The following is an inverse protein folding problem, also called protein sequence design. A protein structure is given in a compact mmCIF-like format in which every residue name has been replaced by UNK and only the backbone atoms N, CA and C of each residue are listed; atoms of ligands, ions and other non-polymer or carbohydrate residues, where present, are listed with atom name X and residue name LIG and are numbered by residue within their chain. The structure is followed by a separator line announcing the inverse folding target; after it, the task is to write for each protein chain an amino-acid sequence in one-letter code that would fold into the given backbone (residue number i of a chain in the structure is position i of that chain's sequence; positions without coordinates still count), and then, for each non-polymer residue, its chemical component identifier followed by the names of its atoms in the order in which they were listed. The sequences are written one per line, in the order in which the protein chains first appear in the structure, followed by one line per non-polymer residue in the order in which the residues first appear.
data_IF_838232425614
#
_entry.id   IF_838232425614
#
_cell.length_a   1.000
_cell.length_b   1.000
_cell.length_c   1.000
_cell.angle_alpha   90.00
_cell.angle_beta   90.00
_cell.angle_gamma   90.00
#
_symmetry.space_group_name_H-M   'P 1'
#
loop_
_entity.id
_entity.type
_entity.pdbx_description
1 polymer ?
#
# COMPACT_ATOMS: atom_id res chain seq x y z
N UNK A 1 37.86 4.95 -0.25
CA UNK A 1 38.43 3.70 -0.78
C UNK A 1 37.71 2.86 -1.65
N UNK A 2 38.24 2.52 -3.03
CA UNK A 2 38.05 1.89 -4.10
C UNK A 2 38.81 0.20 -3.73
N UNK A 3 38.40 -0.89 -4.71
CA UNK A 3 39.10 -2.16 -4.84
C UNK A 3 38.02 -2.26 -6.12
N UNK A 4 39.20 -2.74 -6.61
CA UNK A 4 38.46 -3.51 -8.20
C UNK A 4 38.36 -5.02 -7.98
N UNK A 5 37.10 -5.35 -8.58
CA UNK A 5 37.30 -6.54 -9.67
C UNK A 5 38.35 -6.75 -10.36
N UNK A 6 39.15 -8.17 -10.66
CA UNK A 6 39.59 -8.42 -11.77
C UNK A 6 38.93 -9.84 -12.27
N UNK A 7 38.40 -10.10 -13.52
CA UNK A 7 38.07 -11.13 -14.01
C UNK A 7 39.12 -11.34 -14.47
N UNK A 8 38.79 -12.59 -15.36
CA UNK A 8 40.02 -13.33 -16.20
C UNK A 8 39.45 -14.41 -17.16
N UNK A 9 38.84 -14.37 -17.77
CA UNK A 9 38.21 -15.01 -19.43
C UNK A 9 39.03 -15.87 -19.17
N UNK A 10 39.03 -17.28 -19.69
CA UNK A 10 39.34 -18.20 -20.71
C UNK A 10 38.18 -19.12 -21.48
N UNK A 11 38.68 -18.95 -23.30
CA UNK A 11 37.49 -19.29 -24.07
C UNK A 11 38.15 -20.04 -24.88
N UNK A 12 37.80 -21.04 -25.34
CA UNK A 12 38.61 -21.84 -26.05
C UNK A 12 38.19 -23.21 -26.28
N UNK A 13 37.96 -23.81 -27.24
CA UNK A 13 36.97 -25.37 -27.85
C UNK A 13 37.99 -25.72 -29.11
N UNK A 14 38.67 -27.08 -28.95
CA UNK A 14 38.91 -27.30 -30.19
C UNK A 14 39.01 -28.71 -29.82
N UNK A 15 38.51 -29.40 -31.42
CA UNK A 15 38.04 -30.92 -31.69
C UNK A 15 38.88 -31.73 -31.87
N UNK A 16 39.40 -32.97 -31.24
CA UNK A 16 39.09 -34.01 -31.89
C UNK A 16 38.12 -35.38 -32.23
N UNK A 17 38.38 -36.46 -32.51
CA UNK A 17 37.72 -37.52 -32.47
C UNK A 17 37.95 -39.29 -32.75
N UNK A 18 37.22 -40.19 -32.29
CA UNK A 18 37.94 -41.45 -33.05
C UNK A 18 39.06 -42.06 -32.89
N UNK A 19 39.78 -43.03 -31.60
CA UNK A 19 39.47 -44.71 -32.32
C UNK A 19 38.96 -45.48 -31.34
N UNK A 20 39.34 -46.72 -31.94
CA UNK A 20 38.11 -47.74 -31.21
C UNK A 20 38.98 -48.88 -31.25
N UNK A 21 38.65 -50.20 -29.78
CA UNK A 21 38.91 -51.00 -30.27
C UNK A 21 38.32 -52.31 -29.09
N UNK A 22 37.57 -53.26 -29.77
CA UNK A 22 38.00 -54.07 -28.90
C UNK A 22 38.94 -54.99 -28.57
N UNK A 23 39.77 -56.20 -28.11
CA UNK A 23 39.06 -57.16 -27.48
C UNK A 23 39.66 -57.57 -26.00
N UNK A 24 39.04 -58.04 -24.80
CA UNK A 24 38.75 -59.52 -24.74
C UNK A 24 38.33 -60.05 -23.47
N UNK A 25 37.60 -60.75 -23.70
CA UNK A 25 37.23 -61.47 -22.30
C UNK A 25 37.78 -62.17 -21.26
N UNK A 26 37.82 -62.56 -19.48
CA UNK A 26 38.15 -63.65 -18.70
C UNK A 26 37.70 -63.32 -17.67
N UNK A 27 36.77 -63.95 -16.99
CA UNK A 27 36.52 -64.72 -15.87
C UNK A 27 37.13 -64.96 -15.27
N UNK A 28 37.63 -65.06 -13.70
CA UNK A 28 37.71 -65.73 -13.07
C UNK A 28 37.06 -65.53 -11.57
N UNK A 29 36.81 -66.78 -11.03
CA UNK A 29 35.13 -66.80 -9.99
C UNK A 29 36.07 -66.13 -8.80
N UNK A 30 35.40 -65.19 -8.10
CA UNK A 30 34.76 -66.02 -6.88
C UNK A 30 35.74 -65.43 -5.27
N UNK A 31 35.69 -64.07 -4.90
CA UNK A 31 35.24 -63.88 -3.71
C UNK A 31 33.83 -63.01 -3.05
N UNK A 32 33.57 -63.19 -1.48
CA UNK A 32 32.63 -62.31 -0.86
C UNK A 32 32.17 -61.37 -0.66
N UNK A 33 31.43 -60.39 -1.00
CA UNK A 33 30.64 -59.17 -0.64
C UNK A 33 29.84 -59.04 0.44
N UNK A 34 30.29 -59.61 1.67
CA UNK A 34 29.58 -59.64 3.20
C UNK A 34 29.85 -58.49 4.31
N UNK A 35 31.77 -57.68 4.30
CA UNK A 35 31.76 -57.34 5.38
C UNK A 35 31.92 -55.76 4.85
N UNK A 36 32.13 -54.74 3.77
CA UNK A 36 31.96 -53.46 3.56
C UNK A 36 30.72 -52.79 3.56
N UNK A 37 29.96 -53.19 3.03
CA UNK A 37 28.39 -52.35 3.03
C UNK A 37 27.68 -52.91 4.22
N UNK A 38 27.88 -53.51 5.24
CA UNK A 38 27.47 -53.89 6.37
C UNK A 38 27.89 -52.74 7.51
N UNK A 39 29.31 -52.39 6.76
CA UNK A 39 29.93 -51.25 8.32
C UNK A 39 29.22 -50.24 7.29
N UNK A 40 29.39 -50.21 6.17
CA UNK A 40 28.43 -48.31 5.53
C UNK A 40 27.32 -48.40 5.79
N UNK A 41 26.99 -49.45 6.43
CA UNK A 41 25.52 -48.59 6.69
C UNK A 41 25.03 -48.66 8.05
N UNK A 42 25.88 -49.54 9.00
CA UNK A 42 26.18 -49.18 10.33
C UNK A 42 26.57 -48.11 10.51
N UNK A 43 27.65 -47.42 9.99
CA UNK A 43 27.73 -46.13 10.51
C UNK A 43 26.40 -44.72 9.76
N UNK A 44 25.85 -45.39 9.37
CA UNK A 44 25.26 -43.94 8.53
C UNK A 44 23.64 -43.84 9.82
N UNK A 45 23.73 -45.54 10.21
CA UNK A 45 22.41 -45.47 11.16
C UNK A 45 22.41 -44.91 12.01
N UNK A 46 23.23 -44.70 12.91
CA UNK A 46 23.64 -43.88 14.38
C UNK A 46 23.35 -42.72 14.33
N UNK A 47 22.33 -42.07 15.35
CA UNK A 47 21.57 -41.13 15.74
C UNK A 47 21.62 -39.86 15.10
N UNK A 48 20.61 -40.01 14.07
CA UNK A 48 19.79 -38.72 14.10
C UNK A 48 18.04 -38.67 14.60
N UNK A 49 18.18 -38.66 15.67
CA UNK A 49 17.03 -38.62 16.90
C UNK A 49 16.02 -37.01 16.35
N UNK A 50 15.29 -36.88 15.07
CA UNK A 50 15.02 -35.76 14.63
C UNK A 50 13.51 -35.84 16.06
N UNK A 51 14.10 -34.53 16.30
CA UNK A 51 13.05 -34.25 17.57
C UNK A 51 11.81 -33.45 16.74
N UNK A 52 10.32 -34.30 16.63
CA UNK A 52 9.50 -33.62 16.08
C UNK A 52 8.75 -32.52 17.09
N UNK A 53 9.16 -31.17 16.66
CA UNK A 53 8.94 -29.98 17.25
C UNK A 53 7.74 -29.95 17.27
N UNK A 54 6.85 -29.61 18.36
CA UNK A 54 5.38 -29.05 18.43
C UNK A 54 5.12 -27.69 17.82
N UNK A 55 3.97 -27.39 17.04
CA UNK A 55 3.66 -25.95 16.62
C UNK A 55 2.38 -25.47 17.54
N UNK A 56 2.64 -24.31 18.24
CA UNK A 56 1.39 -24.11 19.13
C UNK A 56 0.67 -23.06 17.57
N UNK A 57 -0.57 -23.29 17.40
CA UNK A 57 -0.91 -22.08 16.40
C UNK A 57 -1.26 -20.79 17.06
N UNK A 58 -1.39 -20.36 17.94
CA UNK A 58 -0.98 -19.05 18.64
C UNK A 58 0.11 -18.68 18.04
N UNK A 59 1.02 -19.24 18.90
CA UNK A 59 2.39 -19.17 18.50
C UNK A 59 3.14 -18.75 17.11
N UNK A 60 2.29 -19.82 16.02
CA UNK A 60 2.46 -19.45 14.44
C UNK A 60 1.84 -18.84 14.30
N UNK A 61 0.44 -18.20 14.61
CA UNK A 61 -0.22 -17.38 14.00
C UNK A 61 0.21 -15.57 14.86
N UNK A 62 1.19 -15.65 15.48
CA UNK A 62 1.22 -14.22 15.83
C UNK A 62 2.48 -13.60 15.02
N UNK A 63 2.45 -14.06 13.98
CA UNK A 63 4.03 -13.41 13.24
C UNK A 63 2.90 -13.85 11.47
N UNK A 64 2.65 -13.28 10.55
CA UNK A 64 2.26 -13.41 8.85
C UNK A 64 3.36 -14.35 8.68
N UNK A 65 2.46 -15.21 7.64
CA UNK A 65 3.24 -16.52 6.93
C UNK A 65 4.34 -15.37 6.08
N UNK A 66 5.55 -15.91 5.30
CA UNK A 66 6.00 -15.07 4.24
C UNK A 66 5.04 -15.59 2.99
N UNK A 67 5.47 -14.12 2.04
CA UNK A 67 4.55 -14.36 1.03
C UNK A 67 5.99 -15.74 0.30
N UNK A 68 4.80 -15.97 -1.19
CA UNK A 68 5.07 -16.99 -2.02
C UNK A 68 6.93 -16.68 -2.25
N UNK A 69 7.24 -15.68 -2.56
CA UNK A 69 8.61 -14.99 -2.94
C UNK A 69 9.64 -15.24 -2.00
N UNK A 70 9.45 -15.05 -0.68
CA UNK A 70 10.11 -14.79 0.10
C UNK A 70 10.01 -16.31 0.95
N UNK A 71 9.14 -17.11 0.87
CA UNK A 71 9.35 -18.33 1.02
C UNK A 71 9.89 -19.53 -0.18
N UNK A 72 10.04 -19.07 -1.33
CA UNK A 72 11.21 -19.72 -2.29
C UNK A 72 12.48 -18.89 -1.77
N UNK A 73 12.87 -17.94 -1.25
CA UNK A 73 13.86 -17.54 -1.70
C UNK A 73 14.66 -17.66 -0.03
N UNK A 74 13.85 -18.20 0.86
CA UNK A 74 14.54 -18.85 2.16
C UNK A 74 14.42 -20.28 1.91
N UNK A 75 14.02 -21.03 0.57
CA UNK A 75 13.90 -22.28 0.54
C UNK A 75 15.18 -22.53 0.30
N UNK A 76 15.53 -21.65 -1.33
CA UNK A 76 16.17 -21.29 -1.99
C UNK A 76 18.23 -21.57 -0.83
N UNK A 77 17.91 -20.37 0.08
CA UNK A 77 18.88 -20.08 1.13
C UNK A 77 19.47 -21.30 1.71
N UNK A 78 18.10 -22.07 2.51
CA UNK A 78 18.53 -23.08 2.94
C UNK A 78 18.71 -24.54 2.35
N UNK A 79 18.73 -24.86 1.42
CA UNK A 79 19.13 -25.51 0.44
C UNK A 79 20.91 -25.14 -0.03
N UNK A 80 21.34 -24.09 -0.24
CA UNK A 80 22.53 -23.94 -0.98
C UNK A 80 23.62 -23.96 0.60
N UNK A 81 23.06 -23.34 1.81
CA UNK A 81 23.57 -22.84 3.09
C UNK A 81 23.73 -23.70 4.56
N UNK A 82 22.32 -24.64 4.39
CA UNK A 82 21.76 -25.34 5.20
C UNK A 82 21.45 -24.50 6.43
N UNK A 83 20.63 -25.03 7.81
CA UNK A 83 19.94 -24.27 8.27
C UNK A 83 20.56 -23.41 9.68
N UNK A 84 21.68 -22.41 8.72
CA UNK A 84 22.62 -21.73 9.73
C UNK A 84 21.69 -21.20 10.91
N UNK A 85 20.28 -20.63 10.70
CA UNK A 85 19.76 -20.37 12.12
C UNK A 85 19.29 -20.88 12.35
N UNK A 86 19.52 -20.97 13.95
CA UNK A 86 18.76 -22.21 14.73
C UNK A 86 17.62 -21.98 15.40
N UNK A 87 16.43 -23.47 15.03
CA UNK A 87 15.13 -22.99 15.94
C UNK A 87 15.30 -22.74 17.20
N UNK A 88 14.01 -21.87 17.29
CA UNK A 88 14.28 -21.24 18.72
C UNK A 88 13.12 -22.14 19.90
N UNK A 89 13.02 -22.75 20.60
CA UNK A 89 12.51 -24.01 21.40
C UNK A 89 12.12 -23.41 22.57
N UNK A 90 10.52 -23.63 23.31
CA UNK A 90 10.70 -23.16 25.05
C UNK A 90 11.06 -25.05 25.92
N UNK A 91 11.98 -24.59 26.64
CA UNK A 91 12.76 -25.24 27.19
C UNK A 91 12.10 -26.27 27.42
N UNK A 92 12.29 -27.78 27.72
CA UNK A 92 11.67 -29.04 28.50
C UNK A 92 10.24 -29.11 28.02
N UNK A 93 9.15 -28.44 26.79
CA UNK A 93 8.24 -28.31 26.04
C UNK A 93 7.98 -28.78 24.84
N UNK A 94 8.99 -28.45 24.20
CA UNK A 94 9.88 -29.43 22.37
C UNK A 94 8.69 -28.32 21.60
N UNK A 95 7.83 -27.17 22.13
CA UNK A 95 7.54 -26.08 21.29
C UNK A 95 7.75 -25.17 20.60
N UNK A 96 7.63 -24.77 19.30
CA UNK A 96 8.33 -24.04 18.29
C UNK A 96 8.45 -22.30 19.26
N UNK A 97 9.22 -21.69 18.96
CA UNK A 97 8.97 -20.08 19.35
C UNK A 97 9.01 -19.37 18.46
N UNK A 98 10.55 -18.71 17.49
CA UNK A 98 10.73 -19.10 16.26
C UNK A 98 11.12 -19.74 15.09
N UNK A 99 11.55 -19.46 13.94
CA UNK A 99 11.65 -20.81 13.04
C UNK A 99 10.65 -21.50 12.00
N UNK A 100 9.84 -21.10 12.89
CA UNK A 100 8.69 -21.51 11.98
C UNK A 100 8.27 -22.46 10.56
N UNK A 101 8.81 -21.50 10.02
CA UNK A 101 8.89 -21.30 8.13
C UNK A 101 10.52 -22.07 7.72
N UNK A 102 11.80 -22.09 8.78
CA UNK A 102 12.84 -22.75 8.70
C UNK A 102 12.72 -24.36 9.12
N UNK A 103 11.66 -24.63 9.89
CA UNK A 103 11.16 -26.06 10.40
C UNK A 103 10.79 -26.32 9.80
N UNK A 104 9.93 -25.95 8.84
CA UNK A 104 8.82 -26.74 7.87
C UNK A 104 9.23 -26.80 6.33
N UNK A 105 10.47 -26.03 6.32
CA UNK A 105 11.16 -26.35 4.93
C UNK A 105 12.45 -27.85 5.25
N UNK A 106 13.06 -27.08 6.28
CA UNK A 106 14.00 -28.22 7.05
C UNK A 106 13.52 -29.70 7.05
N UNK A 107 12.35 -29.93 7.30
CA UNK A 107 11.55 -31.06 7.75
C UNK A 107 11.17 -31.51 6.73
N UNK A 108 10.09 -30.97 5.58
CA UNK A 108 10.15 -31.63 4.50
C UNK A 108 11.51 -31.95 3.71
N UNK A 109 12.31 -31.42 3.61
CA UNK A 109 13.69 -31.68 2.54
C UNK A 109 14.62 -32.32 3.74
N UNK A 110 14.46 -32.88 4.78
CA UNK A 110 15.14 -33.80 5.68
C UNK A 110 16.38 -33.38 5.96
N UNK A 111 16.19 -32.27 6.42
CA UNK A 111 17.70 -31.01 6.43
C UNK A 111 17.91 -31.24 8.27
N UNK A 112 19.34 -31.27 8.00
CA UNK A 112 19.39 -31.48 9.37
C UNK A 112 19.33 -29.62 10.26
N UNK A 113 18.84 -29.42 11.19
CA UNK A 113 19.10 -27.91 11.61
C UNK A 113 18.95 -27.97 13.43
N UNK A 114 19.76 -26.53 13.90
CA UNK A 114 19.84 -26.97 15.18
C UNK A 114 19.02 -26.25 15.58
N UNK A 115 18.85 -26.41 17.33
CA UNK A 115 18.42 -25.64 18.27
C UNK A 115 18.29 -24.95 19.35
N UNK A 116 18.08 -23.76 20.19
CA UNK A 116 18.33 -23.15 20.81
C UNK A 116 17.32 -23.16 21.98
N UNK A 117 17.16 -23.97 23.21
CA UNK A 117 16.26 -23.42 24.20
C UNK A 117 16.30 -22.31 25.30
N UNK A 118 14.84 -21.74 24.76
CA UNK A 118 14.52 -20.69 26.01
C UNK A 118 13.43 -20.83 27.24
N UNK A 119 14.27 -20.67 28.44
CA UNK A 119 13.44 -20.93 29.81
C UNK A 119 12.53 -19.70 29.72
N UNK A 120 11.49 -20.11 29.48
CA UNK A 120 10.05 -19.41 30.03
C UNK A 120 8.55 -19.39 31.14
N UNK A 121 8.42 -18.93 32.10
CA UNK A 121 7.61 -19.13 33.41
C UNK A 121 6.25 -18.98 32.87
N UNK A 122 5.51 -18.94 31.03
CA UNK A 122 4.37 -18.58 31.13
C UNK A 122 3.82 -18.74 29.76
N UNK A 123 2.89 -19.00 29.05
CA UNK A 123 2.47 -18.86 27.80
C UNK A 123 2.26 -17.51 27.31
N UNK A 124 2.08 -16.50 28.46
CA UNK A 124 2.19 -14.88 28.20
C UNK A 124 3.60 -14.34 28.60
N UNK A 125 4.22 -15.45 28.87
CA UNK A 125 5.78 -14.90 28.72
C UNK A 125 6.38 -14.90 27.65
N UNK A 126 6.11 -16.37 27.05
CA UNK A 126 6.57 -17.17 25.89
C UNK A 126 6.00 -15.97 24.52
N UNK A 127 4.46 -15.62 24.27
CA UNK A 127 4.25 -14.43 23.90
C UNK A 127 4.65 -13.30 23.41
N UNK A 128 5.01 -12.63 24.70
CA UNK A 128 5.75 -11.34 25.25
C UNK A 128 7.41 -11.37 24.29
N UNK A 129 7.88 -12.77 24.52
CA UNK A 129 9.26 -12.62 23.94
C UNK A 129 9.18 -13.04 22.27
N UNK A 130 8.23 -13.94 22.04
CA UNK A 130 8.46 -13.98 20.73
C UNK A 130 7.70 -12.54 19.84
N UNK A 131 6.72 -11.83 20.39
CA UNK A 131 6.50 -10.75 20.37
C UNK A 131 7.58 -9.77 19.94
N UNK A 132 8.66 -9.42 20.77
CA UNK A 132 9.82 -9.02 21.22
C UNK A 132 10.72 -9.32 20.31
N UNK A 133 11.15 -10.53 20.18
CA UNK A 133 12.57 -10.90 18.86
C UNK A 133 11.55 -10.56 17.83
N UNK A 134 10.53 -10.82 17.50
CA UNK A 134 10.03 -10.01 15.64
C UNK A 134 10.11 -8.35 16.19
N UNK A 135 9.89 -7.81 16.94
CA UNK A 135 9.77 -6.47 16.54
C UNK A 135 11.61 -5.68 16.81
N UNK A 136 12.53 -6.79 16.66
CA UNK A 136 13.68 -6.37 16.70
C UNK A 136 14.24 -6.21 14.68
N UNK A 137 13.22 -7.16 14.49
CA UNK A 137 13.43 -7.56 13.05
C UNK A 137 13.32 -6.22 12.02
N UNK A 138 14.49 -5.72 11.37
CA UNK A 138 14.44 -4.23 10.25
C UNK A 138 13.62 -4.41 9.58
N UNK A 139 12.93 -5.03 9.21
CA UNK A 139 11.68 -5.27 8.32
C UNK A 139 9.98 -5.14 8.57
N UNK A 140 9.50 -4.92 9.65
CA UNK A 140 8.52 -5.35 9.78
C UNK A 140 7.47 -4.29 9.67
N UNK A 141 6.34 -4.56 9.14
CA UNK A 141 5.12 -3.69 8.43
C UNK A 141 4.78 -2.98 10.00
N UNK A 142 4.66 -1.55 9.74
CA UNK A 142 4.07 -0.65 10.80
C UNK A 142 3.03 -1.05 11.82
N UNK A 143 1.63 -1.92 10.77
CA UNK A 143 1.01 -2.91 11.55
C UNK A 143 1.56 -4.16 11.78
N UNK A 144 2.18 -4.76 11.85
CA UNK A 144 2.63 -5.74 12.44
C UNK A 144 3.23 -5.27 14.05
N UNK A 145 4.27 -4.37 13.75
CA UNK A 145 5.41 -3.58 14.60
C UNK A 145 3.90 -3.12 16.13
N UNK A 146 2.49 -2.76 15.30
CA UNK A 146 1.55 -2.14 16.31
C UNK A 146 0.79 -3.17 16.79
N UNK A 147 0.56 -4.58 16.09
CA UNK A 147 -0.24 -5.73 16.55
C UNK A 147 0.64 -6.61 17.55
N UNK A 148 2.09 -6.33 17.76
CA UNK A 148 2.99 -7.20 18.62
C UNK A 148 3.59 -5.96 19.85
N UNK A 149 3.40 -5.09 19.59
CA UNK A 149 3.03 -4.02 20.60
C UNK A 149 2.46 -4.19 21.56
N UNK A 150 1.07 -4.05 21.07
CA UNK A 150 -0.59 -4.10 21.50
C UNK A 150 -0.58 -5.58 22.70
N UNK A 151 -0.27 -6.86 22.04
CA UNK A 151 -0.02 -8.03 22.20
C UNK A 151 0.84 -7.86 23.87
N UNK A 152 2.25 -7.63 23.36
CA UNK A 152 3.29 -7.40 24.74
C UNK A 152 1.96 -6.24 25.82
N UNK A 153 1.56 -5.62 25.25
CA UNK A 153 0.63 -4.87 26.70
C UNK A 153 -0.41 -5.55 27.15
N UNK A 154 -0.75 -6.03 26.11
CA UNK A 154 -2.46 -6.78 26.78
C UNK A 154 -1.75 -7.88 28.06
N UNK A 155 -1.27 -8.68 27.06
CA UNK A 155 -0.25 -9.79 28.50
C UNK A 155 0.24 -9.31 29.48
N UNK A 156 1.28 -8.21 29.34
CA UNK A 156 1.91 -8.00 30.69
C UNK A 156 1.02 -7.25 31.26
N UNK A 157 -0.08 -6.81 30.76
CA UNK A 157 -1.29 -5.76 31.98
C UNK A 157 -1.84 -6.82 32.85
N UNK A 158 -1.86 -7.74 32.44
CA UNK A 158 -2.72 -8.98 33.03
C UNK A 158 -4.21 -8.66 32.86
N UNK A 159 -4.90 -9.72 32.98
CA UNK A 159 -6.67 -9.88 32.19
C UNK A 159 -7.34 -8.80 33.75
N UNK A 160 -6.98 -8.35 33.56
CA UNK A 160 -8.06 -7.46 34.48
C UNK A 160 -9.25 -6.78 34.13
N UNK A 161 -9.86 -7.41 33.23
CA UNK A 161 -11.72 -7.25 32.55
C UNK A 161 -12.54 -7.38 33.12
N UNK A 162 -12.68 -8.19 34.22
CA UNK A 162 -13.66 -8.58 34.57
C UNK A 162 -14.14 -6.96 35.68
N UNK A 163 -13.57 -5.70 35.89
CA UNK A 163 -13.93 -4.33 36.33
C UNK A 163 -14.35 -3.81 35.12
N UNK A 164 -14.36 -3.91 33.72
CA UNK A 164 -14.50 -2.96 32.57
C UNK A 164 -15.32 -3.38 31.43
N UNK A 165 -16.62 -4.05 32.17
CA UNK A 165 -17.84 -3.82 31.54
C UNK A 165 -18.35 -2.37 31.22
N UNK A 166 -17.93 -1.88 30.83
CA UNK A 166 -18.43 -0.13 30.22
C UNK A 166 -16.98 0.44 29.81
N UNK A 167 -17.78 1.74 28.93
CA UNK A 167 -16.57 2.43 28.21
C UNK A 167 -15.56 1.66 26.91
N UNK A 168 -16.23 1.56 25.93
CA UNK A 168 -16.27 1.80 24.94
C UNK A 168 -16.73 3.19 24.79
N UNK A 169 -15.52 4.22 23.89
CA UNK A 169 -15.93 5.34 24.10
C UNK A 169 -17.53 5.68 22.84
N UNK A 170 -18.56 5.95 23.23
CA UNK A 170 -19.83 6.60 22.06
C UNK A 170 -19.24 7.91 21.63
N UNK A 171 -19.45 7.74 20.28
CA UNK A 171 -18.83 8.79 19.74
C UNK A 171 -19.27 10.52 19.47
N UNK A 172 -18.59 11.12 19.72
CA UNK A 172 -18.55 12.46 19.53
C UNK A 172 -17.46 12.99 19.00
N UNK A 173 -17.56 13.75 17.65
CA UNK A 173 -15.85 14.45 17.65
C UNK A 173 -16.71 15.77 16.88
N UNK A 174 -16.56 16.85 17.27
CA UNK A 174 -16.46 18.44 17.18
C UNK A 174 -15.43 19.32 17.48
N UNK A 175 -15.11 19.87 16.76
CA UNK A 175 -13.72 20.80 16.96
C UNK A 175 -13.48 22.09 17.06
N UNK A 176 -13.60 22.64 18.52
CA UNK A 176 -13.30 23.90 18.75
C UNK A 176 -12.61 23.85 20.13
N UNK A 177 -11.77 24.82 20.14
CA UNK A 177 -11.07 25.53 21.41
C UNK A 177 -10.60 24.97 22.19
N UNK A 178 -9.42 25.63 22.92
CA UNK A 178 -8.63 26.70 23.19
C UNK A 178 -7.16 26.48 23.99
N UNK A 179 -6.44 27.21 23.53
CA UNK A 179 -5.00 27.16 24.48
C UNK A 179 -5.36 27.56 26.03
N UNK A 180 -4.11 27.27 27.13
CA UNK A 180 -3.43 27.64 27.49
C UNK A 180 -1.93 27.54 27.68
N UNK A 181 -1.05 28.12 26.85
CA UNK A 181 0.17 28.91 27.48
C UNK A 181 1.14 27.96 29.18
N UNK A 182 2.41 27.83 28.96
CA UNK A 182 3.81 27.95 29.65
C UNK A 182 3.11 28.42 31.30
N UNK A 183 4.03 27.86 31.58
CA UNK A 183 5.25 28.12 32.85
C UNK A 183 6.85 27.16 33.68
N UNK A 184 7.42 27.40 33.36
CA UNK A 184 8.68 26.87 34.00
C UNK A 184 9.69 27.90 34.21
N UNK A 185 10.95 27.27 35.28
CA UNK A 185 11.03 26.63 36.01
C UNK A 185 11.17 26.88 37.25
N UNK A 186 11.72 26.21 38.33
CA UNK A 186 13.07 26.51 38.74
C UNK A 186 13.87 25.40 38.75
N UNK A 187 15.44 25.56 38.89
CA UNK A 187 16.57 24.43 38.64
C UNK A 187 17.08 24.18 40.46
N UNK A 188 17.68 23.53 40.32
CA UNK A 188 19.33 23.06 41.12
C UNK A 188 19.79 22.23 40.54
N UNK A 189 21.50 22.11 41.30
CA UNK A 189 22.01 21.05 41.14
C UNK A 189 23.27 21.21 42.10
N UNK A 190 24.07 19.48 41.83
CA UNK A 190 25.17 18.91 42.36
C UNK A 190 24.96 17.44 41.99
N UNK A 191 26.39 16.36 42.13
CA UNK A 191 27.79 17.04 41.51
C UNK A 191 28.15 15.54 41.32
N UNK A 192 29.47 15.65 40.65
CA UNK A 192 30.37 14.45 40.27
C UNK A 192 30.10 13.54 41.83
N UNK A 193 30.98 11.85 41.32
CA UNK A 193 31.44 10.99 40.06
C UNK A 193 31.10 9.71 40.50
N UNK A 194 31.42 8.76 39.95
CA UNK A 194 32.71 8.28 38.81
C UNK A 194 32.74 7.53 37.66
N UNK A 195 33.26 6.32 37.64
CA UNK A 195 33.65 4.97 36.68
C UNK A 195 34.25 3.84 36.86
N UNK A 196 33.68 2.93 35.95
CA UNK A 196 34.45 1.42 36.06
C UNK A 196 34.62 0.80 36.48
N UNK A 197 34.37 -0.58 36.54
CA UNK A 197 33.75 -1.29 35.55
C UNK A 197 32.90 -2.59 35.81
N UNK A 198 32.65 -3.36 34.66
CA UNK A 198 32.20 -4.86 34.66
C UNK A 198 30.60 -5.36 34.84
N UNK A 199 30.11 -6.50 34.35
CA UNK A 199 29.46 -7.91 33.99
C UNK A 199 28.08 -7.41 34.12
N UNK A 200 27.51 -8.16 32.76
CA UNK A 200 26.08 -8.50 32.26
C UNK A 200 25.13 -9.01 33.25
N UNK A 201 24.23 -8.18 34.15
CA UNK A 201 23.11 -9.01 34.46
C UNK A 201 21.48 -8.70 34.11
N UNK A 202 21.51 -9.32 33.68
CA UNK A 202 19.26 -8.83 33.56
C UNK A 202 19.28 -7.89 34.43
N UNK A 203 18.51 -7.01 34.30
CA UNK A 203 17.88 -6.41 35.85
C UNK A 203 16.62 -7.24 36.21
N UNK A 204 16.70 -7.18 37.25
CA UNK A 204 16.09 -7.52 38.05
C UNK A 204 15.04 -6.52 38.21
N UNK A 205 14.24 -6.38 37.53
CA UNK A 205 13.52 -4.73 37.79
C UNK A 205 12.44 -4.52 39.31
N UNK A 206 13.13 -3.26 39.65
CA UNK A 206 12.60 -3.19 41.33
C UNK A 206 11.54 -2.46 41.14
N UNK A 207 10.46 -3.16 41.32
CA UNK A 207 8.72 -2.96 40.60
C UNK A 207 7.94 -1.76 41.48
N UNK A 208 8.25 -1.03 40.94
CA UNK A 208 8.06 0.82 41.43
C UNK A 208 6.43 0.66 41.26
N UNK A 209 5.01 0.95 42.08
CA UNK A 209 4.11 0.76 41.35
C UNK A 209 3.14 1.83 40.89
N UNK A 210 4.21 3.09 41.12
CA UNK A 210 3.72 4.27 40.38
C UNK A 210 3.54 3.78 38.35
N UNK A 211 4.54 3.27 38.35
CA UNK A 211 4.81 3.14 36.50
C UNK A 211 3.66 2.43 35.90
N UNK A 212 3.05 3.09 34.94
CA UNK A 212 2.02 2.02 34.22
C UNK A 212 2.76 1.18 32.92
N UNK A 213 2.55 -0.11 32.77
CA UNK A 213 2.69 -1.20 31.95
C UNK A 213 2.72 -0.47 30.45
N UNK A 214 1.81 0.73 29.92
CA UNK A 214 1.97 1.80 29.20
C UNK A 214 3.08 2.35 29.15
N UNK A 215 3.81 2.98 29.93
CA UNK A 215 5.09 3.49 30.04
C UNK A 215 6.46 3.13 29.79
N UNK A 216 6.38 2.22 30.47
CA UNK A 216 7.75 0.97 30.56
C UNK A 216 7.72 0.32 28.67
N UNK A 217 7.06 0.26 27.97
CA UNK A 217 6.61 -0.38 26.84
C UNK A 217 6.38 1.18 25.77
N UNK A 218 6.35 2.00 26.00
CA UNK A 218 6.29 3.50 25.21
C UNK A 218 7.82 3.70 25.50
N UNK A 219 8.09 3.84 26.61
CA UNK A 219 9.95 3.99 26.07
C UNK A 219 10.94 3.24 25.74
N UNK A 220 10.53 1.65 26.19
CA UNK A 220 11.02 0.51 25.18
C UNK A 220 11.11 1.04 23.74
N UNK A 221 9.49 0.93 23.32
CA UNK A 221 10.04 1.39 22.03
C UNK A 221 9.72 2.83 21.09
N UNK A 222 10.27 3.61 21.85
CA UNK A 222 10.11 4.81 21.35
C UNK A 222 8.72 5.67 21.03
N UNK A 223 7.98 5.47 21.69
CA UNK A 223 6.50 5.59 21.01
C UNK A 223 5.98 6.19 22.20
N UNK A 224 4.96 7.54 22.39
CA UNK A 224 3.79 7.63 23.65
C UNK A 224 2.57 6.80 24.08
N UNK A 225 2.84 6.44 25.20
CA UNK A 225 1.86 5.45 26.15
C UNK A 225 0.52 5.78 25.09
N UNK A 226 0.32 6.60 24.81
CA UNK A 226 -1.48 6.84 23.95
C UNK A 226 -0.92 5.68 22.70
N UNK A 227 -0.05 5.68 22.00
CA UNK A 227 -0.18 4.50 20.89
C UNK A 227 0.29 3.38 21.74
N UNK A 228 0.81 2.91 22.57
CA UNK A 228 1.04 1.54 23.29
C UNK A 228 -0.91 1.24 23.71
N UNK A 229 -1.54 1.80 24.12
CA UNK A 229 -2.93 1.77 24.31
C UNK A 229 -3.65 1.86 23.53
N UNK A 230 -3.22 2.65 21.81
CA UNK A 230 -4.13 2.23 20.71
C UNK A 230 -3.59 1.07 20.03
N UNK A 231 -2.94 0.49 19.69
CA UNK A 231 -1.98 -0.36 19.68
C UNK A 231 -2.60 -2.08 20.43
N UNK A 232 -3.02 -1.79 21.62
CA UNK A 232 -3.54 -2.53 21.73
C UNK A 232 -5.64 -2.91 21.63
N UNK A 233 -5.58 -1.84 21.42
CA UNK A 233 -6.98 -1.51 20.89
C UNK A 233 -7.48 -2.25 19.63
N UNK A 234 -5.94 -1.99 18.69
CA UNK A 234 -5.84 -2.50 16.98
C UNK A 234 -5.86 -3.75 17.56
N UNK A 235 -4.74 -4.97 17.94
CA UNK A 235 -4.81 -6.04 18.63
C UNK A 235 -5.93 -6.84 18.80
N UNK A 236 -6.82 -6.29 19.94
CA UNK A 236 -8.48 -7.04 20.42
C UNK A 236 -9.23 -6.80 18.89
N UNK A 237 -9.03 -6.01 18.09
CA UNK A 237 -9.98 -5.86 16.94
C UNK A 237 -9.30 -6.99 15.67
N UNK A 238 -8.30 -6.93 15.51
CA UNK A 238 -7.39 -7.74 14.78
C UNK A 238 -7.89 -9.05 15.63
N UNK A 239 -7.44 -10.09 16.48
CA UNK A 239 -7.61 -10.81 17.18
C UNK A 239 -9.49 -11.34 16.88
N UNK A 240 -10.07 -10.59 17.08
CA UNK A 240 -11.72 -10.75 16.93
C UNK A 240 -11.81 -11.02 15.55
N UNK A 241 -11.14 -10.35 14.52
CA UNK A 241 -11.11 -10.55 13.07
C UNK A 241 -10.85 -11.82 12.62
N UNK A 242 -9.80 -12.25 13.64
CA UNK A 242 -9.23 -13.58 13.02
C UNK A 242 -10.37 -14.75 13.24
N UNK A 243 -11.36 -14.82 14.85
CA UNK A 243 -11.60 -15.84 15.15
C UNK A 243 -12.99 -16.02 14.69
N UNK A 244 -13.30 -14.57 13.95
CA UNK A 244 -15.08 -15.16 13.26
C UNK A 244 -14.73 -15.21 11.37
N UNK A 245 -13.98 -14.16 10.90
CA UNK A 245 -13.46 -14.02 9.74
C UNK A 245 -12.19 -14.75 8.88
N UNK A 246 -11.50 -15.21 9.89
CA UNK A 246 -10.61 -16.32 9.23
C UNK A 246 -8.89 -15.52 9.91
N UNK A 247 -7.65 -16.26 10.46
CA UNK A 247 -6.19 -15.45 10.11
C UNK A 247 -6.00 -14.98 8.64
N UNK A 248 -6.05 -15.31 7.82
CA UNK A 248 -5.75 -15.08 6.35
C UNK A 248 -5.99 -13.87 6.35
N UNK A 249 -7.24 -13.04 6.65
CA UNK A 249 -7.41 -11.61 6.78
C UNK A 249 -6.77 -10.97 8.01
N UNK A 250 -6.22 -11.68 8.87
CA UNK A 250 -5.58 -10.50 9.86
C UNK A 250 -3.90 -10.43 9.14
N UNK A 251 -3.67 -11.75 8.69
CA UNK A 251 -2.50 -11.75 7.94
C UNK A 251 -2.49 -10.99 7.18
N UNK A 252 -3.05 -10.56 5.70
CA UNK A 252 -3.28 -9.84 5.10
C UNK A 252 -3.48 -8.46 5.66
N UNK A 253 -4.35 -7.90 6.51
CA UNK A 253 -4.41 -6.75 7.10
C UNK A 253 -2.83 -6.68 7.38
N UNK A 254 -1.95 -7.47 8.38
CA UNK A 254 -0.86 -7.26 8.89
C UNK A 254 0.29 -7.14 7.66
N UNK A 255 -0.08 -7.50 6.53
CA UNK A 255 1.47 -7.20 4.96
C UNK A 255 0.64 -6.16 4.06
N UNK A 256 -0.76 -5.74 5.25
CA UNK A 256 -1.34 -4.43 3.96
C UNK A 256 -2.19 -4.79 2.81
N UNK A 257 -1.80 -5.84 2.55
CA UNK A 257 -2.58 -6.94 1.28
C UNK A 257 -3.96 -6.69 1.33
N UNK A 258 -4.48 -6.13 2.37
CA UNK A 258 -6.05 -6.24 2.18
C UNK A 258 -6.55 -5.01 2.27
N UNK A 259 -5.92 -3.87 1.81
CA UNK A 259 -6.51 -2.36 1.64
C UNK A 259 -7.30 -1.86 2.62
N UNK A 260 -7.21 -2.53 3.87
CA UNK A 260 -8.00 -1.37 4.74
C UNK A 260 -6.64 -0.79 6.05
N UNK A 261 -7.37 0.51 6.69
CA UNK A 261 -6.62 1.37 7.40
C UNK A 261 -7.26 0.11 8.47
N UNK A 262 -6.19 0.89 9.47
CA UNK A 262 -6.64 0.74 11.22
C UNK A 262 -7.92 1.29 11.60
N UNK A 263 -8.39 2.55 10.88
CA UNK A 263 -9.94 2.64 11.18
C UNK A 263 -10.84 1.75 10.73
N UNK A 264 -10.83 1.49 9.65
CA UNK A 264 -11.98 -0.17 8.67
C UNK A 264 -11.50 -1.26 9.79
N UNK A 265 -10.79 -1.33 10.11
CA UNK A 265 -9.80 -2.59 11.26
C UNK A 265 -11.17 -2.03 12.18
N UNK A 266 -10.87 -1.35 13.21
CA UNK A 266 -11.61 -1.39 13.99
C UNK A 266 -12.74 -0.94 13.74
N UNK A 267 -13.98 -0.53 12.68
CA UNK A 267 -15.00 -0.88 12.23
C UNK A 267 -15.58 -1.85 11.96
N UNK A 268 -14.67 -2.74 11.18
CA UNK A 268 -14.94 -4.08 11.17
C UNK A 268 -15.04 -5.05 12.18
N UNK A 269 -14.16 -4.78 12.68
CA UNK A 269 -13.95 -5.49 14.26
C UNK A 269 -15.71 -5.07 15.30
N UNK A 270 -16.00 -3.80 14.89
CA UNK A 270 -17.42 -3.45 15.64
C UNK A 270 -18.10 -4.35 14.83
N UNK A 271 -18.48 -4.27 13.81
CA UNK A 271 -19.81 -4.94 12.67
C UNK A 271 -19.39 -6.56 13.09
N UNK A 272 -18.38 -7.18 13.16
CA UNK A 272 -18.38 -8.66 13.27
C UNK A 272 -19.03 -9.15 14.85
N UNK A 273 -18.79 -8.34 15.86
CA UNK A 273 -19.64 -8.02 17.08
C UNK A 273 -20.91 -7.56 17.12
N UNK A 274 -21.26 -6.42 16.53
CA UNK A 274 -22.91 -5.65 16.68
C UNK A 274 -23.75 -6.23 16.03
N UNK A 275 -23.26 -6.82 14.46
CA UNK A 275 -24.14 -7.21 13.41
C UNK A 275 -23.88 -8.72 12.88
N UNK A 276 -22.16 -9.33 13.32
CA UNK A 276 -21.90 -10.49 12.76
C UNK A 276 -21.23 -11.00 11.46
N UNK A 277 -20.95 -12.00 10.98
CA UNK A 277 -20.20 -12.30 9.81
C UNK A 277 -20.69 -11.86 8.69
N UNK A 278 -22.21 -11.93 8.21
CA UNK A 278 -22.82 -11.83 7.12
C UNK A 278 -22.88 -9.82 6.50
N UNK A 279 -22.65 -9.56 7.62
CA UNK A 279 -22.27 -7.53 7.64
C UNK A 279 -21.01 -7.44 7.42
N UNK A 280 -20.40 -7.99 8.46
CA UNK A 280 -18.86 -8.17 8.16
C UNK A 280 -18.67 -8.06 6.71
N UNK A 281 -18.80 -9.39 6.41
CA UNK A 281 -18.14 -9.70 5.30
C UNK A 281 -18.99 -8.77 3.81
N UNK A 282 -20.00 -8.09 3.80
CA UNK A 282 -20.62 -7.13 2.86
C UNK A 282 -20.30 -5.78 2.93
N UNK A 283 -19.54 -5.42 4.58
CA UNK A 283 -18.89 -4.06 4.20
C UNK A 283 -17.13 -4.66 3.68
N UNK A 284 -16.81 -5.60 3.92
CA UNK A 284 -15.15 -5.79 3.37
C UNK A 284 -15.28 -5.82 1.54
N UNK A 285 -16.71 -6.31 1.19
CA UNK A 285 -17.41 -6.28 -0.21
C UNK A 285 -17.10 -5.17 -1.08
N UNK A 286 -17.97 -4.05 0.32
CA UNK A 286 -18.68 -2.97 -0.27
C UNK A 286 -16.97 -1.85 -0.38
N UNK A 287 -16.05 -1.91 0.58
CA UNK A 287 -14.61 -1.98 0.93
C UNK A 287 -13.82 -2.42 -0.67
N UNK A 288 -13.66 -3.47 -0.92
CA UNK A 288 -13.17 -3.68 -1.90
C UNK A 288 -13.87 -2.91 -3.55
N UNK A 289 -14.93 -2.91 -3.76
CA UNK A 289 -15.44 -2.26 -4.68
C UNK A 289 -15.26 -0.58 -4.98
N UNK A 290 -14.78 0.00 -3.07
CA UNK A 290 -14.48 2.07 -3.12
C UNK A 290 -13.17 1.34 -3.45
N UNK A 291 -12.06 0.72 -3.20
CA UNK A 291 -10.77 0.21 -3.33
C UNK A 291 -10.55 0.59 -4.72
N UNK A 292 -11.37 -0.44 -5.73
CA UNK A 292 -11.26 -0.84 -6.81
C UNK A 292 -11.73 0.79 -7.84
N UNK A 293 -12.57 1.19 -7.74
CA UNK A 293 -12.88 2.35 -8.17
C UNK A 293 -12.12 3.45 -7.98
N UNK A 294 -11.65 3.57 -6.93
CA UNK A 294 -10.60 4.11 -6.06
C UNK A 294 -9.12 3.74 -7.05
N UNK A 295 -9.08 3.14 -7.04
CA UNK A 295 -7.52 1.95 -8.17
C UNK A 295 -7.74 2.40 -9.39
N UNK A 296 -9.32 2.39 -9.99
CA UNK A 296 -9.37 2.86 -11.35
C UNK A 296 -9.51 4.56 -11.53
N UNK A 297 -9.82 5.01 -10.65
CA UNK A 297 -9.78 6.63 -10.91
C UNK A 297 -8.10 6.92 -10.89
N UNK A 298 -7.38 6.69 -9.74
CA UNK A 298 -5.87 6.46 -10.12
C UNK A 298 -5.25 6.55 -10.98
N UNK A 299 -5.31 4.85 -11.70
CA UNK A 299 -4.75 4.23 -12.89
C UNK A 299 -5.48 4.48 -13.60
N UNK A 300 -6.35 5.43 -14.03
CA UNK A 300 -7.07 5.98 -15.17
C UNK A 300 -5.54 6.21 -16.53
N UNK A 301 -5.67 5.42 -17.20
CA UNK A 301 -4.76 5.71 -18.57
C UNK A 301 -5.60 6.74 -18.79
N UNK A 302 -4.68 7.49 -18.64
CA UNK A 302 -5.30 9.35 -18.78
C UNK A 302 -6.24 9.41 -20.38
N UNK A 303 -7.28 9.27 -20.30
CA UNK A 303 -8.59 9.92 -21.59
C UNK A 303 -7.95 10.75 -22.13
N UNK A 304 -7.34 10.10 -23.27
CA UNK A 304 -6.72 11.40 -24.44
C UNK A 304 -8.57 12.43 -24.47
N UNK A 305 -8.07 13.55 -24.55
CA UNK A 305 -8.98 14.95 -24.56
C UNK A 305 -9.26 14.27 -25.95
N UNK A 306 -11.01 14.42 -26.14
CA UNK A 306 -11.29 13.33 -27.06
C UNK A 306 -11.64 14.20 -27.81
N UNK A 307 -11.77 15.59 -27.65
CA UNK A 307 -11.69 16.74 -28.99
C UNK A 307 -10.29 16.64 -29.80
N UNK A 308 -10.90 17.32 -31.06
CA UNK A 308 -10.15 17.33 -32.41
C UNK A 308 -9.55 19.19 -32.34
N UNK A 309 -8.58 19.35 -32.86
CA UNK A 309 -8.33 20.96 -33.51
C UNK A 309 -9.28 20.94 -34.82
N UNK A 310 -9.95 22.24 -34.91
CA UNK A 310 -11.22 22.78 -35.65
C UNK A 310 -12.49 22.24 -35.30
N UNK A 311 -12.48 21.12 -34.01
CA UNK A 311 -13.86 21.19 -33.57
C UNK A 311 -14.90 21.94 -33.18
N UNK A 312 -16.45 22.19 -34.26
CA UNK A 312 -17.21 23.18 -33.18
C UNK A 312 -17.61 22.63 -32.08
N UNK A 313 -17.58 23.63 -31.20
CA UNK A 313 -18.53 23.16 -30.10
C UNK A 313 -19.42 24.46 -29.43
N UNK A 314 -20.71 23.89 -28.59
CA UNK A 314 -21.49 24.36 -27.55
C UNK A 314 -20.60 24.72 -26.48
N UNK A 315 -20.97 25.97 -25.94
CA UNK A 315 -20.13 25.88 -24.05
C UNK A 315 -21.59 25.90 -23.58
N UNK A 316 -21.29 24.37 -22.22
CA UNK A 316 -22.31 24.42 -21.42
C UNK A 316 -22.13 24.92 -20.44
N UNK A 317 -20.82 25.25 -19.83
CA UNK A 317 -20.24 26.21 -18.49
C UNK A 317 -20.86 25.02 -17.07
N UNK A 318 -20.46 23.95 -17.21
CA UNK A 318 -20.35 23.03 -16.17
C UNK A 318 -20.05 23.40 -14.80
N UNK A 319 -20.66 24.41 -13.78
CA UNK A 319 -20.20 25.46 -12.40
C UNK A 319 -18.47 26.38 -12.79
N UNK A 320 -18.74 26.64 -14.34
CA UNK A 320 -17.40 27.72 -14.59
C UNK A 320 -18.22 28.81 -14.47
N UNK A 321 -17.82 29.93 -13.66
CA UNK A 321 -18.18 31.24 -13.57
C UNK A 321 -17.86 32.25 -14.85
N UNK A 322 -16.96 31.82 -15.33
CA UNK A 322 -16.41 33.13 -16.72
C UNK A 322 -16.86 32.39 -17.97
N UNK A 323 -16.91 30.78 -18.36
CA UNK A 323 -17.74 30.66 -19.28
C UNK A 323 -19.42 30.66 -19.06
N UNK A 324 -19.97 30.73 -17.96
CA UNK A 324 -21.46 31.17 -17.79
C UNK A 324 -21.94 32.55 -18.81
N UNK A 325 -21.32 32.84 -18.62
CA UNK A 325 -21.53 34.33 -19.83
C UNK A 325 -21.68 34.22 -21.34
N UNK A 326 -21.37 32.88 -21.75
CA UNK A 326 -21.08 32.01 -23.21
C UNK A 326 -22.02 31.03 -22.60
N UNK A 327 -22.90 30.72 -22.02
CA UNK A 327 -23.57 29.58 -21.91
C UNK A 327 -24.20 29.65 -23.43
N UNK A 328 -24.65 28.60 -23.76
CA UNK A 328 -25.00 28.42 -25.16
C UNK A 328 -24.43 28.71 -26.68
N UNK A 329 -23.56 29.89 -26.39
CA UNK A 329 -22.86 30.18 -27.32
C UNK A 329 -21.50 28.95 -28.24
N UNK A 330 -21.40 28.91 -29.84
CA UNK A 330 -20.53 27.89 -30.07
C UNK A 330 -19.35 28.65 -30.08
N UNK A 331 -18.49 27.55 -29.95
CA UNK A 331 -16.56 28.03 -30.03
C UNK A 331 -16.17 27.00 -31.12
N UNK A 332 -14.69 27.48 -31.40
CA UNK A 332 -13.92 26.25 -32.16
C UNK A 332 -12.74 25.85 -31.16
N UNK A 333 -12.39 24.62 -31.10
CA UNK A 333 -11.47 24.36 -30.72
C UNK A 333 -10.14 24.31 -31.91
N UNK A 334 -8.99 25.54 -30.87
CA UNK A 334 -7.88 25.84 -32.13
C UNK A 334 -6.62 24.85 -31.37
N UNK A 335 -6.52 24.40 -30.21
CA UNK A 335 -5.28 23.65 -29.44
C UNK A 335 -6.27 22.50 -28.57
N UNK A 336 -5.53 21.36 -28.25
CA UNK A 336 -6.12 20.36 -28.04
C UNK A 336 -4.58 20.00 -26.33
N UNK A 337 -5.17 20.54 -25.42
CA UNK A 337 -4.04 20.10 -24.51
C UNK A 337 -4.71 18.72 -23.50
N UNK A 338 -3.90 17.95 -23.22
CA UNK A 338 -4.04 16.80 -22.22
C UNK A 338 -5.42 16.96 -21.14
N UNK A 339 -6.38 17.98 -20.73
CA UNK A 339 -7.13 18.13 -19.66
C UNK A 339 -7.73 19.17 -20.05
N UNK A 340 -7.55 19.92 -21.08
CA UNK A 340 -8.18 20.98 -21.48
C UNK A 340 -8.15 20.98 -23.09
N UNK A 341 -8.57 22.16 -23.74
CA UNK A 341 -8.80 23.02 -25.16
C UNK A 341 -8.59 23.87 -25.03
N UNK A 342 -7.70 24.87 -26.05
CA UNK A 342 -8.18 26.52 -25.93
C UNK A 342 -9.19 26.18 -27.07
N UNK A 343 -9.91 27.27 -27.02
CA UNK A 343 -11.15 27.77 -27.81
C UNK A 343 -11.01 29.01 -27.96
N UNK A 344 -11.58 29.14 -29.40
CA UNK A 344 -11.99 30.68 -29.85
C UNK A 344 -13.48 30.60 -30.12
N UNK A 345 -13.74 32.42 -29.75
CA UNK A 345 -15.18 32.43 -29.91
C UNK A 345 -15.18 33.79 -30.84
N UNK A 346 -16.26 34.35 -30.83
CA UNK A 346 -17.06 35.29 -31.56
C UNK A 346 -16.53 36.70 -30.91
N UNK A 347 -16.25 36.56 -29.48
CA UNK A 347 -15.99 37.57 -28.50
C UNK A 347 -14.14 37.53 -28.21
N UNK A 348 -14.06 36.79 -27.42
CA UNK A 348 -12.43 36.48 -26.95
C UNK A 348 -12.18 34.85 -26.66
N UNK A 349 -10.99 34.72 -27.23
CA UNK A 349 -10.33 33.31 -26.73
C UNK A 349 -10.11 32.54 -25.19
N UNK A 350 -10.57 31.48 -24.79
CA UNK A 350 -9.97 30.79 -23.47
C UNK A 350 -9.24 29.53 -23.88
N UNK A 351 -8.21 30.05 -23.33
CA UNK A 351 -6.99 29.09 -23.16
C UNK A 351 -6.86 27.86 -22.51
N UNK A 352 -8.07 28.25 -21.67
CA UNK A 352 -8.04 26.73 -20.46
C UNK A 352 -9.60 26.44 -20.43
N UNK A 353 -10.51 25.43 -21.27
CA UNK A 353 -11.30 24.99 -21.23
C UNK A 353 -11.65 23.77 -21.17
N UNK A 354 -11.61 23.26 -19.68
CA UNK A 354 -11.87 21.35 -19.73
C UNK A 354 -13.36 21.15 -20.77
N UNK A 355 -12.68 19.73 -21.19
CA UNK A 355 -13.71 18.92 -22.13
C UNK A 355 -14.92 18.88 -21.44
N UNK A 356 -15.46 19.00 -20.14
CA UNK A 356 -16.77 18.52 -19.62
C UNK A 356 -17.54 19.98 -19.36
N UNK A 357 -16.69 21.14 -20.12
CA UNK A 357 -17.70 22.33 -20.39
C UNK A 357 -18.49 22.35 -21.56
N UNK A 358 -18.41 21.21 -22.75
CA UNK A 358 -18.36 21.02 -24.27
C UNK A 358 -19.01 20.23 -24.80
N UNK A 359 -20.14 20.68 -25.48
CA UNK A 359 -20.72 19.93 -26.25
C UNK A 359 -20.59 19.74 -27.68
N UNK A 360 -20.43 18.81 -28.15
CA UNK A 360 -19.58 18.50 -29.63
C UNK A 360 -21.16 19.27 -30.54
N UNK A 361 -20.27 20.09 -31.40
CA UNK A 361 -21.91 20.24 -32.41
C UNK A 361 -21.25 19.91 -33.87
N UNK A 362 -22.28 19.00 -34.58
CA UNK A 362 -21.78 18.30 -36.05
C UNK A 362 -22.33 19.71 -36.54
N UNK A 363 -21.53 20.06 -37.62
CA UNK A 363 -21.51 21.12 -38.48
C UNK A 363 -21.73 20.49 -39.76
N UNK A 364 -22.30 21.25 -40.93
CA UNK A 364 -21.85 20.68 -42.19
C UNK A 364 -20.53 20.89 -43.12
N UNK A 365 -20.14 22.29 -42.35
CA UNK A 365 -18.51 22.30 -42.65
C UNK A 365 -17.92 23.14 -41.99
N UNK A 366 -16.88 22.51 -41.10
CA UNK A 366 -16.00 23.36 -39.58
C UNK A 366 -14.76 24.24 -40.68
N UNK A 367 -15.07 24.38 -41.66
CA UNK A 367 -14.22 25.41 -42.49
C UNK A 367 -14.79 26.70 -42.52
N UNK A 368 -16.28 26.45 -43.50
CA UNK A 368 -17.70 27.77 -43.38
C UNK A 368 -18.08 28.13 -41.78
N UNK A 369 -17.57 27.36 -40.34
CA UNK A 369 -18.37 27.25 -39.72
C UNK A 369 -16.62 28.58 -38.87
N UNK A 370 -15.60 28.49 -39.14
CA UNK A 370 -14.44 29.10 -38.82
C UNK A 370 -14.46 30.58 -39.90
N UNK A 371 -14.84 30.26 -41.16
CA UNK A 371 -15.04 31.74 -41.76
C UNK A 371 -16.03 32.79 -40.94
N UNK A 372 -17.59 31.98 -40.66
CA UNK A 372 -18.27 33.08 -39.96
C UNK A 372 -17.93 33.67 -38.82
N UNK A 373 -17.08 32.27 -38.38
CA UNK A 373 -16.19 32.65 -36.70
C UNK A 373 -15.97 34.12 -36.91
N UNK A 374 -14.80 33.96 -37.51
CA UNK A 374 -13.59 35.18 -37.87
C UNK A 374 -14.63 36.47 -38.08
N UNK A 375 -15.36 36.30 -38.98
CA UNK A 375 -16.79 37.48 -39.56
C UNK A 375 -16.73 38.73 -38.26
N UNK A 376 -17.79 37.24 -38.06
CA UNK A 376 -18.62 37.71 -36.43
C UNK A 376 -17.60 38.50 -35.20
N UNK A 377 -16.54 38.07 -35.19
CA UNK A 377 -15.43 38.48 -34.54
C UNK A 377 -14.99 39.50 -34.57
N UNK A 378 -14.36 39.72 -36.09
CA UNK A 378 -14.20 41.30 -36.45
C UNK A 378 -15.12 42.29 -36.57
N UNK A 379 -16.64 41.85 -36.35
CA UNK A 379 -17.37 42.84 -36.19
C UNK A 379 -18.09 43.01 -35.07
N UNK A 380 -17.69 41.91 -33.94
CA UNK A 380 -17.81 42.28 -32.77
C UNK A 380 -16.65 43.37 -31.84
N UNK A 381 -15.44 42.67 -32.38
CA UNK A 381 -14.20 43.71 -32.13
C UNK A 381 -14.56 44.96 -32.74
N UNK A 382 -15.62 46.12 -33.40
CA UNK A 382 -16.04 46.91 -33.57
C UNK A 382 -17.42 47.49 -32.80
N UNK A 383 -18.29 46.42 -33.13
CA UNK A 383 -19.20 47.15 -32.15
C UNK A 383 -18.98 47.61 -30.98
N UNK A 384 -18.60 46.65 -29.82
CA UNK A 384 -17.76 46.96 -28.64
C UNK A 384 -17.08 47.87 -28.26
N UNK A 385 -16.83 48.62 -29.37
CA UNK A 385 -15.94 50.35 -29.39
C UNK A 385 -16.56 50.62 -29.04
N UNK A 386 -17.77 51.10 -30.18
CA UNK A 386 -19.24 52.02 -30.43
C UNK A 386 -20.29 52.14 -29.54
N UNK A 387 -20.21 50.63 -28.94
CA UNK A 387 -21.15 49.81 -27.75
C UNK A 387 -22.62 50.22 -28.16
N UNK A 388 -22.62 50.24 -29.76
CA UNK A 388 -24.69 49.97 -30.13
C UNK A 388 -25.70 48.94 -29.82
N UNK A 389 -25.95 48.77 -28.98
CA UNK A 389 -26.59 47.96 -28.09
C UNK A 389 -27.94 46.82 -28.88
N UNK A 390 -27.78 47.76 -30.37
CA UNK A 390 -28.63 46.90 -31.31
C UNK A 390 -28.00 46.11 -32.29
N UNK A 391 -26.88 46.41 -32.44
CA UNK A 391 -25.91 45.41 -33.27
C UNK A 391 -25.26 43.89 -32.24
N UNK A 392 -24.80 44.82 -31.13
CA UNK A 392 -24.58 43.93 -29.97
C UNK A 392 -25.29 42.95 -29.94
N UNK A 393 -26.70 42.86 -29.67
CA UNK A 393 -27.88 42.07 -29.17
C UNK A 393 -28.07 41.32 -31.01
N UNK A 394 -27.71 41.75 -32.20
CA UNK A 394 -27.33 40.81 -33.18
C UNK A 394 -26.70 40.08 -33.31
N UNK A 395 -25.40 40.08 -32.79
CA UNK A 395 -23.98 39.26 -32.88
C UNK A 395 -23.94 38.55 -31.89
N UNK A 396 -24.81 38.93 -31.01
CA UNK A 396 -24.65 37.81 -29.70
C UNK A 396 -26.27 36.68 -30.11
N UNK A 397 -27.05 37.01 -31.02
CA UNK A 397 -27.99 36.12 -31.69
C UNK A 397 -27.02 35.60 -32.62
N UNK A 398 -26.14 36.21 -33.43
CA UNK A 398 -25.22 35.06 -34.21
C UNK A 398 -24.49 33.93 -33.71
N UNK A 399 -23.72 34.64 -32.40
CA UNK A 399 -22.84 33.63 -32.05
C UNK A 399 -24.05 32.18 -30.71
N UNK A 400 -25.10 31.89 -31.05
CA UNK A 400 -25.98 31.23 -30.01
C UNK A 400 -27.01 30.13 -31.19
N UNK A 401 -26.59 30.20 -32.76
CA UNK A 401 -27.04 29.06 -33.74
C UNK A 401 -26.49 28.47 -33.54
N UNK A 402 -27.61 27.27 -33.83
CA UNK A 402 -27.29 25.59 -34.09
C UNK A 402 -26.28 25.00 -35.19
N UNK A 403 -25.91 25.11 -36.32
CA UNK A 403 -25.33 25.11 -37.14
C UNK A 403 -24.30 26.52 -37.51
N UNK A 404 -23.49 27.06 -37.40
CA UNK A 404 -22.63 28.14 -37.69
C UNK A 404 -21.63 27.70 -39.08
N UNK A 405 -21.80 26.79 -39.48
CA UNK A 405 -21.24 26.51 -40.97
C UNK A 405 -22.56 26.79 -42.36
N UNK A 406 -23.77 26.98 -41.67
CA UNK A 406 -25.38 27.27 -42.50
C UNK A 406 -26.23 28.16 -41.95
N UNK A 407 -24.98 29.70 -41.93
CA UNK A 407 -26.54 31.12 -41.88
C UNK A 407 -27.52 30.89 -43.07
N UNK A 408 -28.62 30.88 -42.43
CA UNK A 408 -30.10 31.25 -43.11
C UNK A 408 -29.70 32.97 -44.62
N UNK A 409 -30.22 32.83 -45.34
CA UNK A 409 -30.38 34.10 -46.10
C UNK A 409 -31.04 35.10 -45.42
N UNK A 410 -31.48 35.23 -43.79
CA UNK A 410 -32.04 36.39 -43.30
C UNK A 410 -30.92 36.53 -42.69
N UNK A 411 -29.79 35.45 -42.00
CA UNK A 411 -28.81 35.85 -41.11
C UNK A 411 -27.70 36.30 -42.02
N UNK A 412 -27.47 35.55 -42.85
CA UNK A 412 -26.24 35.77 -44.22
C UNK A 412 -26.80 37.81 -44.50
N UNK A 413 -27.86 38.15 -44.79
CA UNK A 413 -27.96 39.52 -44.93
C UNK A 413 -28.11 40.64 -43.64
N UNK A 414 -28.29 39.76 -42.48
CA UNK A 414 -27.91 40.83 -41.93
C UNK A 414 -26.68 40.96 -40.90
N UNK A 415 -26.01 40.14 -41.30
CA UNK A 415 -24.38 39.74 -41.30
C UNK A 415 -23.29 40.47 -42.12
N UNK A 416 -23.99 40.88 -43.49
CA UNK A 416 -23.55 41.59 -44.55
C UNK A 416 -23.73 42.92 -44.58
N UNK A 417 -25.07 43.36 -43.94
CA UNK A 417 -25.95 44.72 -43.53
C UNK A 417 -24.71 45.27 -42.61
N UNK A 418 -24.46 44.80 -41.31
CA UNK A 418 -23.55 45.19 -40.82
C UNK A 418 -21.68 45.13 -40.24
N UNK A 419 -21.29 44.05 -41.32
CA UNK A 419 -20.18 43.78 -42.24
C UNK A 419 -19.83 45.58 -43.07
N UNK A 420 -20.69 45.59 -43.77
CA UNK A 420 -21.20 46.99 -44.43
C UNK A 420 -21.03 48.22 -43.78
N UNK A 421 -21.87 48.33 -42.88
CA UNK A 421 -21.76 49.77 -42.03
C UNK A 421 -20.82 49.97 -41.18
N UNK A 422 -20.03 48.56 -40.69
CA UNK A 422 -18.70 49.16 -39.77
C UNK A 422 -17.60 49.24 -41.02
N UNK A 423 -17.62 48.78 -42.13
CA UNK A 423 -16.99 48.69 -42.96
C UNK A 423 -15.23 47.64 -43.25
N UNK A 424 -16.31 45.78 -43.31
CA UNK A 424 -15.20 44.59 -43.06
C UNK A 424 -15.30 43.98 -44.29
#
# INVERSE_FOLDING_TARGET
MNYKYRLADNSSAEHRSVHSFFVDDSWIYGESPTTSATIARKVFESRQSYWILKIDPEFKNLIPPLSFEEKLQLEANLQEFGCLDPLIVWKGTSILLDGHNRYEICTRLQMHYETVEIDLPSKDAAICWIANHQLGRRNVTPETASYLRGKRYLHLKGNKENNLKQNLPKGHFDPSEEEPQKKNPPKDKSFLSKEEPENVNLPKGHFDPSESTAKTLAEQHKVGERTIKRDAQFTTALDIIAQVLGEDLKHSILTRTAGLTKKDTLSLARIVRDEGKEAAQLFLKNKRNSLDITQQIKNKQRVPNPRRVGEICQIVAQGDPELKKFSKCWGIIKEVNLHSCYIQTWKMDFPTVKPENLEPVYVKCEVRAAQNCHRIRQLSDKIYKEYELTHVAVVEALARISDPSNLTAKQERMLAFLEQEYGL
#
